data_IF_101899479759
#
_entry.id   IF_101899479759
#
_cell.length_a   1.000
_cell.length_b   1.000
_cell.length_c   1.000
_cell.angle_alpha   90.00
_cell.angle_beta   90.00
_cell.angle_gamma   90.00
#
_symmetry.space_group_name_H-M   'P 1'
#
loop_
_entity.id
_entity.type
_entity.pdbx_description
1 polymer ?
#
# COMPACT_ATOMS: atom_id res chain seq x y z
N UNK A 1 -20.31 4.53 10.20
CA UNK A 1 -19.54 5.52 9.67
C UNK A 1 -19.12 3.88 9.18
N UNK A 2 -19.01 3.45 8.16
CA UNK A 2 -18.43 2.23 7.90
C UNK A 2 -18.34 2.09 6.39
N UNK A 3 -19.14 3.15 5.47
CA UNK A 3 -19.50 2.88 4.57
C UNK A 3 -18.53 3.07 3.08
N UNK A 4 -17.54 3.81 3.10
CA UNK A 4 -16.42 4.51 2.59
C UNK A 4 -15.64 3.52 2.01
N UNK A 5 -15.36 2.65 3.05
CA UNK A 5 -14.43 1.89 2.91
C UNK A 5 -15.04 0.13 2.14
N UNK A 6 -15.92 0.30 2.25
CA UNK A 6 -16.43 -1.17 1.49
C UNK A 6 -16.55 -1.02 -0.24
N UNK A 7 -16.51 0.04 -0.86
CA UNK A 7 -16.04 0.24 -2.80
C UNK A 7 -15.06 -0.11 -2.89
N UNK A 8 -13.59 0.58 -1.89
CA UNK A 8 -12.44 0.85 -2.30
C UNK A 8 -11.78 -0.42 -1.98
N UNK A 9 -12.54 -1.40 -0.79
CA UNK A 9 -11.78 -2.67 -0.57
C UNK A 9 -12.04 -3.69 -1.24
N UNK A 10 -13.42 -3.29 -2.21
CA UNK A 10 -13.73 -4.25 -3.44
C UNK A 10 -12.48 -3.82 -4.51
N UNK A 11 -12.57 -2.93 -4.89
CA UNK A 11 -11.47 -2.76 -6.20
C UNK A 11 -10.24 -3.11 -6.04
N UNK A 12 -9.70 -2.94 -4.18
CA UNK A 12 -8.29 -3.42 -3.93
C UNK A 12 -8.62 -5.03 -3.64
N UNK A 13 -9.31 -5.36 -3.83
CA UNK A 13 -9.63 -7.09 -3.73
C UNK A 13 -9.90 -7.87 -5.07
N UNK A 14 -10.34 -6.89 -5.92
CA UNK A 14 -10.34 -7.47 -7.33
C UNK A 14 -8.62 -7.06 -8.16
N UNK A 15 -8.24 -5.86 -7.75
CA UNK A 15 -7.17 -5.18 -8.18
C UNK A 15 -6.33 -6.86 -7.53
N UNK A 16 -6.22 -7.56 -6.67
CA UNK A 16 -5.07 -8.43 -6.19
C UNK A 16 -5.72 -9.80 -6.72
N UNK A 17 -7.00 -9.57 -6.91
CA UNK A 17 -7.32 -11.43 -7.79
C UNK A 17 -6.88 -11.14 -9.22
N UNK A 18 -6.95 -9.93 -10.19
CA UNK A 18 -6.55 -10.12 -11.15
C UNK A 18 -4.49 -10.10 -10.97
N UNK A 19 -4.23 -9.61 -10.17
CA UNK A 19 -2.94 -10.24 -10.02
C UNK A 19 -2.15 -11.35 -9.85
N UNK A 20 -3.25 -12.20 -9.25
CA UNK A 20 -2.56 -13.41 -8.67
C UNK A 20 -3.13 -14.46 -10.24
N UNK A 21 -3.69 -13.78 -10.67
CA UNK A 21 -4.23 -14.48 -12.00
C UNK A 21 -3.15 -14.68 -12.74
N UNK A 22 -2.53 -13.51 -13.36
CA UNK A 22 -1.47 -13.10 -13.83
C UNK A 22 -0.12 -13.55 -13.26
N UNK A 23 0.18 -13.59 -12.10
CA UNK A 23 1.27 -14.02 -11.64
C UNK A 23 1.58 -15.51 -11.83
N UNK A 24 0.11 -16.36 -11.75
CA UNK A 24 0.09 -17.74 -11.82
C UNK A 24 0.44 -18.14 -13.57
N UNK A 25 -0.07 -17.06 -14.34
CA UNK A 25 0.24 -17.29 -15.59
C UNK A 25 1.60 -17.27 -16.27
N UNK A 26 2.02 -16.20 -15.61
CA UNK A 26 4.01 -16.12 -15.39
C UNK A 26 4.61 -17.43 -14.85
N UNK A 27 4.34 -17.63 -13.59
CA UNK A 27 5.13 -19.17 -13.29
C UNK A 27 4.60 -20.08 -14.29
N UNK A 28 3.33 -20.34 -14.73
CA UNK A 28 3.08 -21.45 -15.50
C UNK A 28 4.28 -21.31 -16.67
N UNK A 29 4.44 -19.83 -17.33
CA UNK A 29 5.15 -20.16 -18.66
C UNK A 29 6.56 -19.80 -18.51
N UNK A 30 6.99 -19.73 -17.20
CA UNK A 30 8.55 -19.32 -17.00
C UNK A 30 9.29 -21.13 -16.81
N UNK A 31 10.22 -21.06 -17.55
CA UNK A 31 11.66 -22.19 -17.25
C UNK A 31 12.52 -21.73 -16.38
N UNK A 32 12.42 -20.22 -16.01
CA UNK A 32 13.54 -19.57 -15.36
C UNK A 32 12.75 -18.51 -14.30
N UNK A 33 12.74 -18.87 -12.94
CA UNK A 33 12.41 -18.37 -12.22
C UNK A 33 12.65 -17.13 -11.62
N UNK A 34 13.86 -16.78 -11.56
CA UNK A 34 14.44 -15.57 -11.75
C UNK A 34 13.89 -14.53 -12.50
N UNK A 35 13.36 -14.52 -13.71
CA UNK A 35 12.88 -14.13 -14.69
C UNK A 35 11.43 -14.15 -14.62
N UNK A 36 11.11 -15.19 -14.55
CA UNK A 36 9.30 -15.28 -13.58
C UNK A 36 8.88 -14.01 -12.39
N UNK A 37 10.10 -14.15 -11.28
CA UNK A 37 10.02 -13.29 -10.34
C UNK A 37 9.99 -11.88 -11.16
N UNK A 38 11.11 -11.38 -11.21
CA UNK A 38 11.22 -10.07 -12.41
C UNK A 38 10.19 -9.30 -13.16
N UNK A 39 9.21 -10.58 -13.48
CA UNK A 39 8.41 -9.87 -14.34
C UNK A 39 6.90 -9.76 -12.99
N UNK A 40 6.93 -10.20 -11.85
CA UNK A 40 6.01 -10.32 -11.42
C UNK A 40 5.70 -9.32 -10.42
N UNK A 41 7.20 -9.36 -10.20
CA UNK A 41 7.82 -7.59 -9.15
C UNK A 41 7.25 -6.25 -9.94
N UNK A 42 7.63 -6.49 -11.66
CA UNK A 42 7.20 -5.38 -11.96
C UNK A 42 5.86 -5.01 -12.07
N UNK A 43 5.37 -6.04 -12.55
CA UNK A 43 3.25 -6.14 -12.63
C UNK A 43 3.18 -5.43 -11.38
N UNK A 44 3.32 -6.35 -10.49
CA UNK A 44 2.47 -5.99 -9.08
C UNK A 44 3.19 -4.75 -8.57
N UNK A 45 4.26 -4.16 -8.87
CA UNK A 45 4.66 -2.66 -8.24
C UNK A 45 4.39 -1.94 -9.06
N UNK A 46 3.95 -2.03 -10.31
CA UNK A 46 3.69 -0.70 -11.53
C UNK A 46 2.07 -0.60 -11.33
N UNK A 47 1.14 -1.81 -10.62
CA UNK A 47 -0.57 -1.64 -10.92
C UNK A 47 -0.72 -1.50 -9.51
N UNK A 48 -0.15 -1.36 -8.46
CA UNK A 48 -0.14 -1.07 -7.10
C UNK A 48 -0.12 0.22 -6.88
N UNK A 49 1.05 1.07 -7.92
CA UNK A 49 1.67 2.08 -7.82
C UNK A 49 0.17 2.84 -8.43
N UNK A 50 -0.39 2.49 -9.74
CA UNK A 50 -0.90 3.32 -10.41
C UNK A 50 -2.48 3.42 -9.83
N UNK A 51 -2.69 2.29 -9.12
CA UNK A 51 -4.23 2.05 -8.25
C UNK A 51 -4.23 3.18 -6.89
N UNK A 52 -3.52 2.95 -6.16
CA UNK A 52 -3.15 3.48 -4.88
C UNK A 52 -3.35 5.34 -5.21
N UNK A 53 -2.88 6.20 -6.03
CA UNK A 53 -3.37 7.20 -6.27
C UNK A 53 -4.51 7.32 -6.62
N UNK A 54 -5.44 6.84 -7.05
CA UNK A 54 -7.17 6.24 -7.02
C UNK A 54 -7.97 5.95 -6.24
N UNK A 55 -7.66 5.38 -5.30
CA UNK A 55 -7.90 4.86 -3.79
C UNK A 55 -7.88 5.98 -3.30
N UNK A 56 -6.77 6.69 -2.87
CA UNK A 56 -6.74 7.64 -1.82
C UNK A 56 -7.80 8.96 -2.34
N UNK A 57 -8.06 9.34 -3.44
CA UNK A 57 -8.70 10.03 -4.00
C UNK A 57 -10.20 9.88 -3.86
N UNK A 58 -10.36 8.41 -4.38
CA UNK A 58 -12.00 8.22 -4.33
C UNK A 58 -12.44 8.19 -3.04
N UNK A 59 -11.19 7.73 -1.84
CA UNK A 59 -11.68 7.51 -0.16
C UNK A 59 -11.72 9.07 0.32
N UNK A 60 -11.17 10.21 -0.23
CA UNK A 60 -10.74 11.18 0.09
C UNK A 60 -12.26 12.09 -0.21
N UNK A 61 -12.78 11.87 -1.36
CA UNK A 61 -13.95 12.34 -1.57
C UNK A 61 -15.17 11.91 -1.11
N UNK A 62 -15.18 10.36 -0.87
CA UNK A 62 -16.47 9.95 -0.05
C UNK A 62 -16.72 9.99 1.20
N UNK A 63 -15.03 10.53 1.79
CA UNK A 63 -15.18 10.68 3.60
C UNK A 63 -15.82 12.27 3.41
N UNK A 64 -15.43 13.06 2.32
CA UNK A 64 -15.84 14.63 2.28
C UNK A 64 -16.93 14.62 2.17
N UNK A 65 -17.90 13.76 1.47
CA UNK A 65 -19.01 13.75 0.63
C UNK A 65 -20.09 13.19 2.24
N UNK A 66 -19.53 12.36 3.52
CA UNK A 66 -20.35 11.88 4.23
C UNK A 66 -20.03 12.98 5.21
N UNK A 67 -19.12 13.38 5.70
CA UNK A 67 -18.94 15.08 6.29
C UNK A 67 -20.05 15.90 5.86
N UNK A 68 -20.30 16.09 5.03
CA UNK A 68 -20.90 17.47 4.88
C UNK A 68 -22.67 16.94 4.52
N UNK A 69 -23.03 15.51 4.92
CA UNK A 69 -24.14 14.95 5.21
C UNK A 69 -24.17 14.89 6.62
N UNK A 70 -23.56 15.18 7.46
CA UNK A 70 -23.88 14.85 8.93
C UNK A 70 -24.28 16.23 9.64
N UNK A 71 -25.46 16.27 10.95
CA UNK A 71 -25.78 17.65 11.08
C UNK A 71 -24.94 18.39 11.96
N UNK A 72 -24.12 18.27 12.05
CA UNK A 72 -22.74 19.15 13.16
C UNK A 72 -22.44 19.57 11.80
N UNK A 73 -22.24 19.46 10.52
CA UNK A 73 -21.81 20.22 9.69
C UNK A 73 -22.83 20.80 8.88
N UNK A 74 -23.71 20.65 9.18
CA UNK A 74 -24.87 21.56 8.05
C UNK A 74 -24.91 23.15 8.60
N UNK A 75 -24.22 23.16 9.74
CA UNK A 75 -23.91 24.71 9.95
C UNK A 75 -22.59 25.15 9.34
N UNK A 76 -22.78 26.16 8.55
CA UNK A 76 -21.93 26.93 7.85
C UNK A 76 -20.69 27.43 8.38
N UNK A 77 -20.68 27.65 10.04
CA UNK A 77 -19.09 27.76 10.84
C UNK A 77 -18.63 26.38 11.19
N UNK A 78 -19.35 25.47 11.42
CA UNK A 78 -18.56 24.20 11.28
C UNK A 78 -18.22 23.43 10.54
N UNK A 79 -18.73 23.63 8.93
CA UNK A 79 -18.33 23.09 7.78
C UNK A 79 -17.06 23.57 7.21
N UNK A 80 -16.84 24.93 7.40
CA UNK A 80 -15.59 26.20 7.38
C UNK A 80 -14.49 25.97 8.33
N UNK A 81 -15.02 25.65 9.24
CA UNK A 81 -13.82 24.50 10.09
C UNK A 81 -13.14 23.53 9.85
N UNK A 82 -14.32 22.90 8.99
CA UNK A 82 -13.66 21.25 8.14
C UNK A 82 -12.62 21.45 7.04
N UNK A 83 -13.08 22.58 6.18
CA UNK A 83 -12.11 22.92 5.12
C UNK A 83 -10.90 23.50 5.48
N UNK A 84 -10.77 23.86 6.97
CA UNK A 84 -9.96 24.65 7.24
C UNK A 84 -8.59 23.66 7.95
N UNK A 85 -9.13 22.35 8.43
CA UNK A 85 -8.39 21.47 8.70
C UNK A 85 -6.95 21.11 7.20
N UNK A 86 -7.80 21.29 6.39
CA UNK A 86 -6.80 21.31 5.10
C UNK A 86 -6.31 19.71 4.88
N UNK A 87 -7.19 18.27 5.51
CA UNK A 87 -6.85 17.49 5.20
C UNK A 87 -6.67 16.53 4.13
N UNK A 88 -6.38 17.05 3.09
CA UNK A 88 -6.16 16.14 1.40
C UNK A 88 -4.68 16.71 1.41
N UNK A 89 -4.35 17.98 2.24
CA UNK A 89 -2.51 18.40 1.95
C UNK A 89 -2.11 17.44 3.56
N UNK A 90 -2.85 17.71 4.53
CA UNK A 90 -1.69 16.67 5.76
C UNK A 90 -1.84 15.42 5.07
N UNK A 91 -2.78 14.96 4.42
CA UNK A 91 -2.90 13.60 3.93
C UNK A 91 -1.23 13.43 3.36
N UNK A 92 -1.47 13.91 2.20
CA UNK A 92 -0.58 14.11 1.63
C UNK A 92 1.25 14.54 1.73
N UNK A 93 0.93 15.21 2.90
CA UNK A 93 2.23 15.38 3.83
C UNK A 93 2.58 14.37 4.75
N UNK A 94 1.80 13.41 5.41
CA UNK A 94 1.87 12.32 6.02
C UNK A 94 2.37 10.90 5.11
N UNK A 95 1.48 10.79 4.18
CA UNK A 95 1.88 9.89 3.11
C UNK A 95 2.43 9.39 2.00
N UNK A 96 2.94 10.95 1.60
CA UNK A 96 3.59 10.75 0.22
C UNK A 96 3.01 9.95 -0.49
N UNK A 97 1.70 10.39 -1.23
CA UNK A 97 0.86 9.67 -2.28
C UNK A 97 1.27 10.39 -3.61
N UNK A 98 2.69 11.02 -3.41
CA UNK A 98 3.04 11.43 -5.28
C UNK A 98 3.78 10.44 -5.49
N UNK A 99 3.25 10.34 -7.00
CA UNK A 99 3.88 8.88 -8.12
C UNK A 99 4.92 9.71 -8.50
N UNK A 100 6.10 10.22 -8.27
CA UNK A 100 6.52 10.48 -9.00
C UNK A 100 8.01 9.68 -9.26
N UNK A 101 7.92 8.53 -9.47
CA UNK A 101 8.30 7.68 -8.97
C UNK A 101 8.74 6.48 -9.84
N UNK A 102 7.51 6.28 -11.19
CA UNK A 102 8.13 5.23 -12.23
C UNK A 102 9.28 5.40 -12.35
N UNK A 103 9.72 6.52 -12.78
CA UNK A 103 11.41 6.38 -13.20
C UNK A 103 12.03 6.25 -12.70
N UNK A 104 12.04 6.58 -10.81
CA UNK A 104 13.10 6.26 -10.06
C UNK A 104 13.09 4.41 -9.90
N UNK A 105 11.97 3.97 -10.00
CA UNK A 105 11.63 2.23 -10.18
C UNK A 105 12.59 1.66 -11.45
N UNK A 106 12.48 2.95 -12.72
CA UNK A 106 13.17 2.36 -14.01
C UNK A 106 14.62 3.09 -13.62
N UNK A 107 15.41 3.29 -12.90
CA UNK A 107 16.53 3.97 -12.94
C UNK A 107 17.35 3.34 -12.18
N UNK A 108 16.84 2.60 -11.75
CA UNK A 108 17.71 1.38 -10.63
C UNK A 108 17.39 1.44 -9.47
N UNK A 109 16.16 0.63 -8.76
CA UNK A 109 16.63 0.64 -6.99
C UNK A 109 18.10 -0.22 -6.73
N UNK A 110 18.38 0.67 -5.99
CA UNK A 110 19.93 -0.19 -5.41
C UNK A 110 19.36 -1.40 -4.39
N UNK A 111 19.07 -2.41 -4.72
CA UNK A 111 18.57 -3.49 -3.44
C UNK A 111 19.07 -3.06 -2.45
N UNK A 112 20.72 -2.83 -2.12
CA UNK A 112 21.15 -3.01 -1.05
C UNK A 112 20.67 -1.51 -0.11
N UNK A 113 20.38 -0.89 -1.01
CA UNK A 113 19.92 0.49 0.40
C UNK A 113 18.35 -0.24 0.62
N UNK A 114 17.29 -0.02 -0.20
CA UNK A 114 16.43 -0.90 0.15
C UNK A 114 16.48 -2.35 1.19
N UNK A 115 17.17 -3.34 1.04
CA UNK A 115 17.09 -4.43 2.09
C UNK A 115 17.91 -3.52 3.03
N UNK A 116 18.65 -2.71 3.42
CA UNK A 116 19.16 -1.89 4.60
C UNK A 116 18.29 -1.52 4.95
N UNK A 117 17.04 -0.92 4.70
CA UNK A 117 16.26 0.13 5.25
C UNK A 117 14.74 -0.94 5.59
N UNK A 118 14.91 -2.26 5.19
CA UNK A 118 13.71 -3.53 5.42
C UNK A 118 13.92 -4.03 6.55
N UNK A 119 15.89 -4.36 6.69
CA UNK A 119 16.08 -4.81 7.54
C UNK A 119 16.34 -4.29 8.91
N UNK A 120 16.57 -2.90 8.86
CA UNK A 120 16.31 -2.02 9.71
C UNK A 120 14.79 -1.72 10.52
N UNK A 121 14.09 -1.54 9.35
CA UNK A 121 12.78 -1.38 9.53
C UNK A 121 11.94 -2.65 10.55
N UNK A 122 12.42 -3.98 9.98
CA UNK A 122 12.13 -5.10 10.41
C UNK A 122 12.64 -5.29 12.17
N UNK A 123 14.20 -5.22 11.88
CA UNK A 123 14.83 -5.02 13.33
C UNK A 123 13.77 -3.83 14.69
N UNK A 124 13.31 -3.15 14.16
CA UNK A 124 13.02 -1.78 14.99
C UNK A 124 11.39 -2.05 15.45
N UNK A 125 10.96 -3.18 14.28
CA UNK A 125 9.53 -3.44 14.51
C UNK A 125 9.62 -4.73 15.08
N UNK A 126 10.51 -5.48 15.48
CA UNK A 126 10.43 -7.13 15.82
C UNK A 126 9.47 -7.83 14.94
N UNK A 127 9.62 -7.62 13.86
CA UNK A 127 8.42 -8.08 12.43
C UNK A 127 9.64 -8.64 11.69
N UNK A 128 10.21 -9.68 11.48
CA UNK A 128 10.66 -10.13 10.44
C UNK A 128 10.22 -10.93 9.38
N UNK A 129 8.69 -11.08 9.15
CA UNK A 129 7.37 -11.14 8.38
C UNK A 129 7.64 -10.12 7.55
N UNK A 130 7.01 -10.51 5.87
CA UNK A 130 7.46 -9.54 4.93
C UNK A 130 6.61 -8.40 4.66
N UNK A 131 5.33 -9.50 5.04
CA UNK A 131 4.02 -7.89 5.74
C UNK A 131 3.88 -7.04 6.73
N UNK A 132 4.83 -7.69 7.69
CA UNK A 132 5.13 -6.54 8.85
C UNK A 132 5.86 -4.92 7.93
N UNK A 133 6.38 -5.23 7.06
CA UNK A 133 7.59 -3.91 6.81
C UNK A 133 6.66 -3.39 6.11
N UNK A 134 5.75 -3.56 5.12
CA UNK A 134 4.57 -2.38 4.07
C UNK A 134 4.30 -1.14 5.17
N UNK A 135 3.39 -1.82 6.73
CA UNK A 135 2.78 -1.16 6.97
C UNK A 135 3.36 -0.34 7.97
N UNK A 136 4.94 -0.46 8.44
CA UNK A 136 5.77 0.41 8.72
C UNK A 136 6.16 1.70 7.95
N UNK A 137 6.66 1.11 6.59
CA UNK A 137 7.13 1.86 5.22
C UNK A 137 5.92 3.08 5.23
N UNK A 138 4.46 2.44 5.19
CA UNK A 138 3.52 3.51 4.91
C UNK A 138 3.44 3.99 5.78
N UNK A 139 3.54 4.01 7.05
CA UNK A 139 2.93 4.78 8.21
C UNK A 139 3.66 6.40 8.01
N UNK A 140 3.99 6.53 7.01
CA UNK A 140 4.93 8.00 7.10
C UNK A 140 5.90 8.32 7.45
N UNK A 141 6.93 7.81 8.30
CA UNK A 141 7.97 7.83 9.36
C UNK A 141 9.22 7.83 8.43
N UNK A 142 9.15 7.48 6.91
CA UNK A 142 10.05 7.39 6.23
C UNK A 142 9.78 8.14 4.72
N UNK A 143 10.23 9.01 4.51
CA UNK A 143 9.83 9.69 3.23
C UNK A 143 11.04 9.21 2.25
N UNK A 144 9.33 8.01 2.11
CA UNK A 144 9.63 7.63 0.00
C UNK A 144 8.62 7.21 -0.20
N UNK A 145 8.97 7.28 -1.43
CA UNK A 145 8.06 6.81 -2.51
C UNK A 145 7.14 5.85 -2.46
N UNK A 146 6.22 5.50 -1.99
CA UNK A 146 5.17 3.93 -2.65
C UNK A 146 5.48 3.19 -3.12
N UNK A 147 5.92 3.42 -4.04
CA UNK A 147 5.97 2.51 -5.11
C UNK A 147 7.61 1.76 -4.85
N UNK A 148 8.54 2.35 -4.53
CA UNK A 148 9.91 1.73 -4.08
C UNK A 148 9.43 1.22 -2.84
N UNK A 149 8.91 1.36 -1.35
CA UNK A 149 8.05 0.56 -0.46
C UNK A 149 7.77 -0.67 -1.14
N UNK A 150 6.78 -0.84 -2.55
CA UNK A 150 6.14 -1.64 -2.73
C UNK A 150 7.13 -2.81 -3.53
N UNK A 151 8.63 -2.51 -4.04
CA UNK A 151 9.52 -2.88 -4.74
C UNK A 151 10.34 -3.72 -4.11
N UNK A 152 10.42 -2.72 -2.56
CA UNK A 152 11.52 -3.47 -1.18
C UNK A 152 10.63 -4.56 -0.85
N UNK A 153 9.36 -4.62 -0.40
CA UNK A 153 8.77 -5.39 0.13
C UNK A 153 8.81 -6.77 -1.13
N UNK A 154 8.38 -6.39 -2.14
CA UNK A 154 8.50 -7.59 -3.25
C UNK A 154 9.83 -8.22 -3.13
N UNK A 155 11.40 -7.72 -3.31
CA UNK A 155 12.65 -7.80 -3.00
C UNK A 155 12.92 -9.25 -1.59
N UNK A 156 12.78 -8.51 -0.51
CA UNK A 156 12.45 -8.94 0.54
C UNK A 156 11.87 -10.13 0.88
N UNK A 157 10.77 -10.33 0.41
CA UNK A 157 9.74 -11.21 -0.22
C UNK A 157 10.45 -12.76 -0.80
N UNK A 158 11.11 -12.67 -1.66
CA UNK A 158 11.97 -13.41 -2.93
C UNK A 158 13.10 -13.77 -2.12
N UNK A 159 13.85 -12.92 -1.82
CA UNK A 159 14.95 -12.74 -0.93
C UNK A 159 15.44 -14.21 0.32
N UNK A 160 14.23 -13.98 0.67
CA UNK A 160 14.17 -14.89 1.38
C UNK A 160 13.77 -16.20 1.61
N UNK A 161 12.45 -16.44 0.97
CA UNK A 161 11.76 -17.69 0.41
C UNK A 161 12.79 -18.50 -0.99
N UNK A 162 13.39 -17.39 -1.53
CA UNK A 162 14.75 -18.43 -2.50
C UNK A 162 15.86 -18.74 -2.24
N UNK A 163 16.53 -17.94 -0.71
CA UNK A 163 17.40 -19.08 -0.49
C UNK A 163 16.92 -20.56 0.57
N UNK A 164 16.00 -20.55 0.67
CA UNK A 164 15.16 -21.20 1.63
C UNK A 164 14.73 -22.55 0.58
N UNK A 165 14.13 -22.27 -0.56
CA UNK A 165 13.64 -23.25 -1.23
C UNK A 165 14.56 -23.39 -2.46
N UNK A 166 14.73 -24.98 -2.96
CA UNK A 166 15.74 -25.07 -3.86
C UNK A 166 14.96 -25.33 -4.85
N UNK A 167 15.63 -23.98 -6.35
CA UNK A 167 15.45 -23.56 -7.34
C UNK A 167 14.34 -24.47 -8.45
N UNK A 168 13.60 -25.49 -8.41
CA UNK A 168 13.63 -26.36 -8.92
C UNK A 168 11.75 -27.01 -8.65
N UNK A 169 11.56 -26.59 -7.69
CA UNK A 169 10.19 -26.58 -7.00
C UNK A 169 9.17 -25.44 -7.34
N UNK A 170 8.01 -26.01 -8.91
CA UNK A 170 7.33 -24.93 -9.26
C UNK A 170 6.03 -24.53 -8.13
N UNK A 171 6.10 -25.87 -7.58
CA UNK A 171 4.65 -25.61 -6.49
C UNK A 171 5.26 -25.00 -5.23
N UNK A 172 6.22 -24.64 -4.89
CA UNK A 172 6.59 -23.89 -3.45
C UNK A 172 7.40 -22.60 -4.09
N UNK A 173 7.63 -22.44 -5.62
CA UNK A 173 7.76 -21.33 -5.85
C UNK A 173 6.17 -20.41 -5.83
N UNK A 174 5.73 -20.76 -6.72
CA UNK A 174 3.81 -20.59 -6.93
C UNK A 174 3.55 -20.01 -5.31
N UNK A 175 3.38 -21.10 -4.10
CA UNK A 175 3.23 -20.87 -3.06
C UNK A 175 3.87 -19.37 -2.16
N UNK A 176 5.22 -19.48 -2.92
CA UNK A 176 5.69 -18.04 -2.26
C UNK A 176 5.24 -16.92 -2.78
N UNK A 177 4.24 -17.39 -4.31
CA UNK A 177 4.09 -15.99 -4.68
C UNK A 177 2.78 -15.73 -3.82
N UNK A 178 2.41 -16.31 -4.08
CA UNK A 178 0.68 -16.43 -3.52
C UNK A 178 0.82 -15.75 -2.26
N UNK A 179 1.35 -16.21 -1.49
CA UNK A 179 1.58 -15.73 0.31
C UNK A 179 2.17 -13.93 0.00
N UNK A 180 3.18 -13.62 -0.77
CA UNK A 180 3.52 -12.55 -0.61
C UNK A 180 2.12 -11.60 -1.31
N UNK A 181 1.19 -12.27 -2.27
CA UNK A 181 0.36 -10.99 -2.68
C UNK A 181 -0.90 -11.24 -1.52
N UNK A 182 -1.25 -12.04 -1.32
CA UNK A 182 -1.92 -11.98 -0.18
C UNK A 182 -1.45 -11.19 1.38
N UNK A 183 -0.02 -11.02 1.48
CA UNK A 183 0.38 -10.34 2.53
C UNK A 183 0.25 -8.84 2.42
N UNK A 184 0.72 -8.59 0.69
CA UNK A 184 0.12 -7.27 -0.03
C UNK A 184 -0.88 -6.71 -0.06
N UNK A 185 -2.09 -7.78 -0.53
CA UNK A 185 -3.20 -7.06 -0.20
C UNK A 185 -3.74 -6.66 0.99
N UNK A 186 -3.68 -7.39 2.40
CA UNK A 186 -3.62 -7.08 3.98
C UNK A 186 -3.32 -5.54 4.04
N UNK A 187 -1.47 -5.58 3.76
CA UNK A 187 -1.10 -4.04 3.86
C UNK A 187 -1.71 -2.99 3.49
N UNK A 188 -2.28 -3.23 2.21
CA UNK A 188 -2.95 -2.36 1.85
C UNK A 188 -4.26 -1.64 1.79
N UNK A 189 -5.06 -2.65 2.44
CA UNK A 189 -6.61 -2.51 3.18
C UNK A 189 -6.13 -2.03 4.56
N UNK A 190 -5.21 -2.44 5.38
CA UNK A 190 -4.58 -2.21 6.61
C UNK A 190 -4.27 -0.66 6.33
N UNK A 191 -3.60 0.15 5.50
CA UNK A 191 -2.97 1.02 5.11
C UNK A 191 -3.72 2.08 4.61
N UNK A 192 -5.39 1.62 4.35
CA UNK A 192 -6.53 2.69 3.53
C UNK A 192 -7.11 2.87 4.82
N UNK A 193 -7.24 1.79 6.11
CA UNK A 193 -8.01 2.08 7.46
C UNK A 193 -7.13 2.99 7.90
N UNK A 194 -6.18 2.77 8.32
CA UNK A 194 -5.28 3.97 8.66
C UNK A 194 -5.18 5.64 8.42
N UNK A 195 -5.28 5.29 6.90
CA UNK A 195 -5.72 6.97 5.98
C UNK A 195 -7.33 7.25 6.80
N UNK A 196 -8.17 6.80 6.57
CA UNK A 196 -9.22 6.77 7.31
C UNK A 196 -9.52 7.07 8.63
N UNK A 197 -8.54 6.21 9.83
CA UNK A 197 -8.54 6.67 10.89
C UNK A 197 -8.32 8.03 11.28
N UNK A 198 -7.02 8.31 10.15
CA UNK A 198 -6.61 9.93 10.86
C UNK A 198 -7.44 10.43 10.28
N UNK A 199 -7.72 10.60 9.05
CA UNK A 199 -8.68 11.77 8.75
C UNK A 199 -9.91 11.71 9.82
N UNK A 200 -10.68 10.81 10.35
CA UNK A 200 -11.51 10.99 11.40
C UNK A 200 -11.19 11.61 12.39
N UNK A 201 -9.68 10.96 13.05
CA UNK A 201 -9.41 11.52 13.73
C UNK A 201 -8.83 12.79 14.15
N UNK A 202 -8.65 13.53 13.04
CA UNK A 202 -8.82 15.52 12.86
C UNK A 202 -9.65 15.94 12.59
N UNK A 203 -10.84 15.19 12.38
CA UNK A 203 -12.47 15.70 12.19
C UNK A 203 -12.71 15.50 13.32
N UNK A 204 -12.49 14.65 14.14
CA UNK A 204 -13.04 14.55 16.04
C UNK A 204 -12.70 15.63 16.56
N UNK A 205 -11.75 16.61 16.11
CA UNK A 205 -11.02 17.47 16.93
C UNK A 205 -12.21 18.51 16.98
N UNK A 206 -12.93 18.68 15.77
CA UNK A 206 -13.90 19.73 15.82
C UNK A 206 -15.28 19.95 16.64
N UNK A 207 -15.15 18.73 17.14
CA UNK A 207 -16.78 18.57 18.34
C UNK A 207 -16.59 18.62 19.37
N UNK A 208 -14.85 18.41 19.88
CA UNK A 208 -14.38 19.47 21.00
C UNK A 208 -13.83 20.53 21.29
N UNK A 209 -14.11 21.13 20.44
CA UNK A 209 -14.39 22.88 20.04
C UNK A 209 -15.74 23.84 21.10
N UNK A 210 -16.67 22.79 20.91
CA UNK A 210 -18.51 23.19 21.42
C UNK A 210 -17.97 23.01 23.11
#
# INVERSE_FOLDING_TARGET
MEMCNAEIKKQVEKMFCDLHSKSDDIVAMSSVYKSALDRIMKLVSSRIAAESEGYIVDMYTALVEQIKQESFFQDPNHLNAFYRLNLREKLNDKYHFEIDSLDAFQKGIDYKEINQLYVSLGTAAGTLAVGGILKFAISGVVNIPFAVIVAGAATVACSSYFKIVPSRNKAAFKKAVDNFLLDMESDILNWLADVENFFESQVKTLYSQD
#
